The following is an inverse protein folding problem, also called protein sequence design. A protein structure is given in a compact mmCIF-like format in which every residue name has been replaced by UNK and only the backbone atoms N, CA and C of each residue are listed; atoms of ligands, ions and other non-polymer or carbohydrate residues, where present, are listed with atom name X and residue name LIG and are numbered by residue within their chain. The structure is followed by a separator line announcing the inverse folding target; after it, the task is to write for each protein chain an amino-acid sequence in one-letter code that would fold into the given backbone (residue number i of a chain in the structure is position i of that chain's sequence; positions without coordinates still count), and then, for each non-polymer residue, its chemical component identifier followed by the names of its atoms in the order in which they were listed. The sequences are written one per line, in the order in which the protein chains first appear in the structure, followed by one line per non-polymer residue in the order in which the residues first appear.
data_IF_033710390336
#
_entry.id   IF_033710390336
#
_cell.length_a   1.000
_cell.length_b   1.000
_cell.length_c   1.000
_cell.angle_alpha   90.00
_cell.angle_beta   90.00
_cell.angle_gamma   90.00
#
_symmetry.space_group_name_H-M   'P 1'
#
loop_
_entity.id
_entity.type
_entity.pdbx_description
1 polymer ?
#
# COMPACT_ATOMS: atom_id res chain seq x y z
N UNK A 1 -0.20 16.64 -6.13
CA UNK A 1 -1.34 16.64 -6.82
C UNK A 1 -1.78 15.12 -7.47
N UNK A 2 -0.91 14.32 -6.87
CA UNK A 2 -1.56 12.56 -7.62
C UNK A 2 -2.67 11.99 -6.63
N UNK A 3 -2.59 11.79 -5.61
CA UNK A 3 -3.50 11.37 -4.74
C UNK A 3 -5.01 12.04 -5.42
N UNK A 4 -4.93 13.23 -5.20
CA UNK A 4 -6.33 14.04 -5.83
C UNK A 4 -6.57 13.48 -6.95
N UNK A 5 -5.93 13.19 -8.25
CA UNK A 5 -6.58 12.71 -9.34
C UNK A 5 -7.02 11.29 -9.02
N UNK A 6 -6.27 10.51 -8.33
CA UNK A 6 -6.36 8.80 -7.70
C UNK A 6 -7.40 9.20 -7.12
N UNK A 7 -8.01 9.63 -6.38
CA UNK A 7 -9.79 10.39 -6.01
C UNK A 7 -10.65 10.45 -7.18
N UNK A 8 -10.45 11.38 -7.67
CA UNK A 8 -11.42 11.40 -9.10
C UNK A 8 -11.71 10.20 -9.70
N UNK A 9 -10.35 9.47 -9.88
CA UNK A 9 -10.73 8.08 -10.52
C UNK A 9 -11.30 7.41 -9.89
N UNK A 10 -11.11 7.03 -8.90
CA UNK A 10 -12.03 6.25 -7.69
C UNK A 10 -12.99 6.75 -7.79
N UNK A 11 -13.81 7.72 -7.54
CA UNK A 11 -15.32 8.46 -7.45
C UNK A 11 -16.08 8.19 -8.70
N UNK A 12 -15.35 8.30 -9.91
CA UNK A 12 -15.35 8.42 -11.16
C UNK A 12 -15.91 6.72 -11.11
N UNK A 13 -14.87 5.79 -10.98
CA UNK A 13 -15.16 4.56 -11.41
C UNK A 13 -16.38 3.66 -10.57
N UNK A 14 -16.14 3.96 -9.21
CA UNK A 14 -17.38 3.35 -8.36
C UNK A 14 -18.49 4.49 -8.08
N UNK A 15 -18.81 5.45 -8.79
CA UNK A 15 -19.91 6.42 -9.07
C UNK A 15 -20.28 6.77 -7.29
N UNK A 16 -19.21 7.13 -5.99
CA UNK A 16 -19.07 7.00 -5.26
C UNK A 16 -18.21 8.07 -4.41
N UNK A 17 -18.55 8.90 -3.36
CA UNK A 17 -17.62 9.42 -2.80
C UNK A 17 -16.40 8.66 -1.72
N UNK A 18 -15.27 8.71 -2.15
CA UNK A 18 -14.40 7.62 -1.54
C UNK A 18 -13.29 8.38 -0.63
N UNK A 19 -13.61 8.26 0.78
CA UNK A 19 -13.11 8.78 2.15
C UNK A 19 -11.84 7.76 2.53
N UNK A 20 -12.15 6.63 2.88
CA UNK A 20 -10.81 5.80 3.32
C UNK A 20 -10.22 5.42 2.30
N UNK A 21 -8.98 5.56 2.88
CA UNK A 21 -7.93 4.64 1.93
C UNK A 21 -6.55 4.33 2.75
N UNK A 22 -5.70 2.90 2.33
CA UNK A 22 -4.87 2.91 2.15
C UNK A 22 -3.96 2.90 1.45
N UNK A 23 -2.51 3.44 1.71
CA UNK A 23 -1.59 3.62 0.66
C UNK A 23 -0.40 3.04 1.31
N UNK A 24 0.31 2.19 0.25
CA UNK A 24 1.13 1.23 -0.17
C UNK A 24 2.34 2.39 0.27
N UNK A 25 3.79 1.97 0.75
CA UNK A 25 4.76 2.53 1.25
C UNK A 25 6.34 1.85 1.25
N UNK A 26 7.01 1.99 0.85
CA UNK A 26 8.52 1.18 0.98
C UNK A 26 8.38 1.13 2.40
N UNK A 27 9.88 -0.43 2.78
CA UNK A 27 9.56 -0.60 4.35
C UNK A 27 10.39 0.74 4.65
N UNK A 28 11.43 1.25 4.04
CA UNK A 28 12.56 2.06 5.22
C UNK A 28 11.82 3.31 4.97
N UNK A 29 10.49 3.60 4.42
CA UNK A 29 10.24 4.87 4.63
C UNK A 29 10.40 5.47 5.97
N UNK A 30 11.27 6.53 6.70
CA UNK A 30 10.95 7.24 7.90
C UNK A 30 9.65 7.71 8.45
N UNK A 31 9.75 7.82 9.66
CA UNK A 31 8.63 8.34 10.40
C UNK A 31 7.94 9.52 10.12
N UNK A 32 9.18 10.67 9.59
CA UNK A 32 8.90 12.04 8.93
C UNK A 32 7.81 11.61 7.27
N UNK A 33 9.13 10.94 6.41
CA UNK A 33 8.08 10.69 5.13
C UNK A 33 6.73 9.37 5.46
N UNK A 34 6.41 8.84 6.65
CA UNK A 34 5.49 8.37 6.55
C UNK A 34 4.30 9.33 7.23
N UNK A 35 4.65 10.26 7.74
CA UNK A 35 3.96 11.25 8.71
C UNK A 35 3.06 12.25 6.92
N UNK A 36 4.18 12.68 6.31
CA UNK A 36 4.04 13.68 4.73
C UNK A 36 3.40 12.72 4.07
N UNK A 37 3.17 11.57 4.03
CA UNK A 37 2.37 10.43 3.09
C UNK A 37 1.03 10.61 3.62
N UNK A 38 0.59 10.64 5.13
CA UNK A 38 -0.41 10.85 5.47
C UNK A 38 -1.22 12.53 5.57
N UNK A 39 -0.25 13.33 5.41
CA UNK A 39 -0.58 14.54 5.29
C UNK A 39 -0.92 14.96 4.07
N UNK A 40 -0.47 14.47 2.85
CA UNK A 40 -0.42 14.54 1.50
C UNK A 40 -1.80 14.11 1.49
N UNK A 41 -2.41 12.74 2.23
CA UNK A 41 -3.49 12.20 1.83
C UNK A 41 -5.14 12.80 2.61
N UNK A 42 -4.93 13.57 3.45
CA UNK A 42 -5.93 14.63 4.48
C UNK A 42 -5.79 16.17 3.21
N UNK A 43 -5.07 16.11 2.93
CA UNK A 43 -5.11 17.11 2.02
C UNK A 43 -6.32 16.93 0.33
N UNK A 44 -5.62 15.84 0.00
CA UNK A 44 -6.14 15.18 -1.00
C UNK A 44 -7.75 14.45 -0.26
N UNK A 45 -8.28 15.16 0.79
CA UNK A 45 -9.32 14.84 0.92
C UNK A 45 -9.78 13.16 1.56
N UNK A 46 -8.88 12.10 1.79
CA UNK A 46 -8.45 10.94 2.00
C UNK A 46 -8.37 10.82 3.77
N UNK A 47 -9.16 10.19 4.28
CA UNK A 47 -8.75 9.47 5.17
C UNK A 47 -8.28 8.30 5.38
N UNK A 48 -6.43 8.27 5.72
CA UNK A 48 -5.94 7.17 5.60
C UNK A 48 -5.66 5.94 6.87
N UNK A 49 -6.22 5.06 6.48
CA UNK A 49 -6.57 3.85 8.01
C UNK A 49 -5.22 3.54 8.83
N UNK A 50 -4.31 2.81 7.16
CA UNK A 50 -3.00 2.67 7.40
C UNK A 50 -2.14 2.69 6.23
N UNK A 51 -1.35 3.03 7.13
CA UNK A 51 0.29 2.93 5.77
C UNK A 51 0.52 1.39 5.96
N UNK A 52 0.37 0.38 4.62
CA UNK A 52 0.89 -0.83 4.73
C UNK A 52 2.52 -1.12 3.87
N UNK A 53 3.12 -2.00 3.77
CA UNK A 53 4.44 -2.47 3.38
C UNK A 53 4.03 -2.87 1.77
N UNK A 54 5.14 -2.79 1.07
CA UNK A 54 4.80 -3.25 -0.61
C UNK A 54 4.34 -4.66 -0.98
N UNK A 55 5.95 -5.44 -0.45
CA UNK A 55 5.98 -6.71 0.17
C UNK A 55 4.55 -7.09 0.46
N UNK A 56 4.12 -6.80 1.96
CA UNK A 56 3.17 -7.35 2.44
C UNK A 56 1.74 -7.01 1.75
N UNK A 57 1.35 -5.77 1.27
CA UNK A 57 0.59 -5.88 0.10
C UNK A 57 -0.16 -6.76 -0.94
N UNK A 58 1.37 -6.58 -1.48
CA UNK A 58 1.58 -7.94 -2.59
C UNK A 58 1.66 -9.27 -2.14
N UNK A 59 1.47 -9.73 -0.74
CA UNK A 59 1.39 -11.08 -0.35
C UNK A 59 0.03 -11.28 0.17
N UNK A 60 -0.56 -10.00 0.62
CA UNK A 60 -1.99 -9.66 1.22
C UNK A 60 -3.01 -10.17 -0.58
N UNK A 61 -2.62 -9.47 -2.20
CA UNK A 61 -2.96 -9.76 -3.05
C UNK A 61 -2.71 -11.24 -3.52
N UNK A 62 -2.05 -11.96 -3.20
CA UNK A 62 -1.79 -13.37 -4.03
C UNK A 62 -2.47 -14.32 -3.29
N UNK A 63 -2.74 -13.69 -1.96
CA UNK A 63 -4.07 -14.40 -1.43
C UNK A 63 -3.10 -15.30 -0.57
N UNK A 64 -1.81 -15.28 0.47
CA UNK A 64 -0.85 -16.15 0.69
C UNK A 64 -1.49 -16.04 2.44
N UNK A 65 -2.41 -15.47 2.95
CA UNK A 65 -3.67 -14.92 3.80
C UNK A 65 -4.93 -16.13 3.97
N UNK A 66 -4.36 -16.81 2.89
CA UNK A 66 -5.58 -17.74 2.69
C UNK A 66 -5.30 -19.49 2.94
N UNK A 67 -3.77 -19.19 3.12
CA UNK A 67 -3.22 -20.59 3.57
C UNK A 67 -3.27 -21.05 4.61
N UNK A 68 -4.41 -21.96 5.50
CA UNK A 68 -3.98 -22.30 6.92
C UNK A 68 -3.05 -23.67 7.08
N UNK A 69 -2.11 -23.34 7.51
CA UNK A 69 -1.48 -24.71 8.18
C UNK A 69 -0.31 -24.90 8.54
N UNK A 70 0.80 -23.91 7.73
CA UNK A 70 2.00 -23.83 8.19
C UNK A 70 3.10 -22.46 7.70
N UNK A 71 4.04 -22.41 8.63
CA UNK A 71 5.31 -21.15 7.98
C UNK A 71 5.00 -21.01 6.53
N UNK A 72 4.46 -20.19 5.51
CA UNK A 72 4.95 -19.92 3.75
C UNK A 72 6.04 -19.25 4.15
N UNK A 73 7.23 -19.89 3.60
CA UNK A 73 8.43 -18.77 3.10
C UNK A 73 8.41 -18.65 2.06
N UNK A 74 7.93 -16.99 1.34
CA UNK A 74 7.85 -16.78 -0.06
C UNK A 74 8.69 -15.32 -0.16
N UNK A 75 9.31 -15.54 -1.24
CA UNK A 75 10.31 -14.42 -1.41
C UNK A 75 9.39 -13.25 -2.52
N UNK A 76 9.36 -12.83 -2.16
CA UNK A 76 8.52 -11.36 -2.89
C UNK A 76 10.00 -10.59 -3.70
N UNK A 77 9.73 -10.92 -5.13
CA UNK A 77 10.48 -10.03 -6.07
C UNK A 77 9.80 -8.48 -6.49
N UNK A 78 10.45 -7.34 -5.89
CA UNK A 78 9.87 -6.69 -6.75
C UNK A 78 10.90 -5.57 -7.32
N UNK A 79 10.91 -5.62 -8.84
CA UNK A 79 11.70 -4.99 -9.86
C UNK A 79 11.12 -3.52 -10.38
N UNK A 80 10.73 -2.59 -9.36
CA UNK A 80 10.35 -1.20 -10.27
C UNK A 80 11.70 -0.36 -10.77
N UNK A 81 10.86 0.50 -11.16
CA UNK A 81 11.79 1.41 -12.60
C UNK A 81 13.12 2.23 -11.79
N UNK A 82 13.42 2.42 -10.19
CA UNK A 82 14.27 3.06 -9.61
C UNK A 82 14.46 1.88 -8.39
N UNK A 83 13.58 0.69 -8.12
CA UNK A 83 14.27 -0.12 -7.42
C UNK A 83 14.35 -1.18 -7.53
N UNK A 84 15.21 -2.13 -6.84
CA UNK A 84 15.15 -3.83 -6.63
C UNK A 84 14.79 -4.20 -5.33
N UNK A 85 14.16 -4.91 -5.16
CA UNK A 85 13.33 -5.59 -3.22
C UNK A 85 13.40 -6.81 -3.67
N UNK A 86 13.94 -7.60 -2.74
CA UNK A 86 13.85 -8.89 -1.99
C UNK A 86 13.56 -8.93 -0.51
N UNK A 87 12.09 -9.36 -0.17
CA UNK A 87 11.90 -9.73 1.21
C UNK A 87 11.31 -11.13 1.23
N UNK A 88 12.08 -11.60 2.32
CA UNK A 88 11.52 -12.90 2.53
C UNK A 88 10.18 -12.72 3.70
N UNK A 89 8.80 -13.46 3.45
CA UNK A 89 7.96 -12.67 4.10
C UNK A 89 7.44 -14.51 4.92
N UNK A 90 7.89 -13.96 6.02
CA UNK A 90 7.12 -14.89 7.23
C UNK A 90 5.84 -14.56 7.57
N UNK A 91 4.98 -15.86 6.67
CA UNK A 91 3.37 -15.21 6.73
C UNK A 91 2.34 -16.53 7.78
#
# INVERSE_FOLDING_TARGET
MVLMKMKENADTYLDKNVKDSMIVALAYFSDSQRQTTKDSGATAGLKLLSIIYEPTAAAMAYGLNKKGGSEVHELMFDAGRWNTRYLDLDL
#
